data_IF_318090505377
#
_entry.id   IF_318090505377
#
_cell.length_a   1.000
_cell.length_b   1.000
_cell.length_c   1.000
_cell.angle_alpha   90.00
_cell.angle_beta   90.00
_cell.angle_gamma   90.00
#
_symmetry.space_group_name_H-M   'P 1'
#
loop_
_entity.id
_entity.type
_entity.pdbx_description
1 polymer ?
#
# COMPACT_ATOMS: atom_id res chain seq x y z
N UNK A 1 -40.32 -21.64 -22.00
CA UNK A 1 -40.69 -23.12 -22.01
C UNK A 1 -41.50 -23.01 -20.67
N UNK A 2 -41.58 -22.03 -19.57
CA UNK A 2 -42.60 -22.05 -18.48
C UNK A 2 -41.53 -22.49 -17.69
N UNK A 3 -40.20 -23.14 -18.00
CA UNK A 3 -39.38 -24.24 -16.55
C UNK A 3 -39.66 -23.43 -15.13
N UNK A 4 -39.92 -23.86 -14.31
CA UNK A 4 -39.70 -23.55 -13.18
C UNK A 4 -38.76 -23.74 -12.03
N UNK A 5 -38.73 -24.90 -12.47
CA UNK A 5 -37.46 -25.54 -11.62
C UNK A 5 -36.84 -26.83 -12.53
N UNK A 6 -35.15 -26.90 -12.38
CA UNK A 6 -33.90 -27.56 -13.30
C UNK A 6 -33.82 -29.15 -12.70
N UNK A 7 -34.75 -30.47 -12.98
CA UNK A 7 -35.07 -31.13 -12.50
C UNK A 7 -34.14 -32.70 -13.64
N UNK A 8 -33.86 -33.50 -13.52
CA UNK A 8 -33.47 -34.60 -14.40
C UNK A 8 -31.76 -34.70 -15.39
N UNK A 9 -31.35 -33.70 -15.01
CA UNK A 9 -29.67 -33.21 -15.78
C UNK A 9 -28.90 -34.09 -14.99
N UNK A 10 -28.70 -34.32 -13.88
CA UNK A 10 -27.75 -35.12 -13.06
C UNK A 10 -27.03 -36.49 -13.91
N UNK A 11 -27.90 -37.20 -14.69
CA UNK A 11 -27.16 -38.16 -15.36
C UNK A 11 -26.75 -38.01 -16.48
N UNK A 12 -26.53 -36.46 -16.58
CA UNK A 12 -25.94 -35.99 -18.12
C UNK A 12 -24.28 -35.77 -18.24
N UNK A 13 -23.54 -36.58 -18.05
CA UNK A 13 -21.88 -36.38 -17.71
C UNK A 13 -21.44 -35.89 -19.02
N UNK A 14 -21.89 -35.47 -20.05
CA UNK A 14 -21.62 -34.81 -20.98
C UNK A 14 -21.88 -33.61 -21.37
N UNK A 15 -22.79 -33.24 -20.66
CA UNK A 15 -23.61 -31.76 -20.77
C UNK A 15 -22.04 -30.73 -20.62
N UNK A 16 -22.00 -30.30 -21.87
CA UNK A 16 -21.33 -28.78 -21.77
C UNK A 16 -21.76 -27.36 -22.08
N UNK A 17 -22.93 -27.87 -22.82
CA UNK A 17 -23.46 -25.97 -23.16
C UNK A 17 -24.76 -26.30 -22.95
N UNK A 18 -25.35 -25.33 -21.89
CA UNK A 18 -26.70 -25.45 -21.23
C UNK A 18 -27.61 -23.88 -21.34
N UNK A 19 -28.56 -23.97 -22.14
CA UNK A 19 -29.61 -22.99 -22.48
C UNK A 19 -31.03 -23.49 -21.68
N UNK A 20 -31.01 -22.58 -20.79
CA UNK A 20 -32.76 -22.56 -20.14
C UNK A 20 -33.24 -20.85 -20.35
N UNK A 21 -32.32 -20.03 -21.05
CA UNK A 21 -33.22 -18.62 -21.62
C UNK A 21 -34.72 -18.66 -21.56
N UNK A 22 -34.96 -17.61 -21.24
CA UNK A 22 -36.68 -17.47 -21.37
C UNK A 22 -37.81 -18.39 -20.78
N UNK A 23 -37.23 -18.50 -19.38
CA UNK A 23 -38.10 -19.45 -18.30
C UNK A 23 -38.44 -18.81 -17.04
N UNK A 24 -38.55 -19.47 -15.94
CA UNK A 24 -39.52 -18.80 -14.98
C UNK A 24 -38.65 -19.17 -13.90
N UNK A 25 -37.25 -19.31 -14.11
CA UNK A 25 -36.64 -20.21 -12.98
C UNK A 25 -36.57 -18.98 -11.83
N UNK A 26 -36.65 -19.58 -10.78
CA UNK A 26 -36.35 -18.75 -8.88
C UNK A 26 -35.43 -18.96 -9.22
N UNK A 27 -34.65 -20.51 -8.71
CA UNK A 27 -33.44 -20.43 -8.21
C UNK A 27 -32.67 -21.71 -9.17
N UNK A 28 -31.36 -22.01 -8.80
CA UNK A 28 -30.44 -22.15 -9.31
C UNK A 28 -30.27 -23.54 -8.36
N UNK A 29 -30.73 -24.74 -9.18
CA UNK A 29 -30.79 -26.51 -8.91
C UNK A 29 -30.49 -27.37 -9.92
N UNK A 30 -30.18 -28.55 -9.18
CA UNK A 30 -30.21 -29.92 -10.47
C UNK A 30 -29.14 -29.47 -11.51
N UNK A 31 -28.23 -28.56 -11.04
CA UNK A 31 -27.07 -28.79 -11.80
C UNK A 31 -25.83 -29.23 -10.96
N UNK A 32 -25.64 -29.57 -10.05
CA UNK A 32 -24.87 -29.85 -9.16
C UNK A 32 -23.52 -30.68 -9.97
N UNK A 33 -22.44 -30.67 -9.96
CA UNK A 33 -21.43 -31.31 -10.66
C UNK A 33 -21.48 -31.90 -11.64
N UNK A 34 -21.90 -31.08 -12.47
CA UNK A 34 -22.29 -31.18 -14.14
C UNK A 34 -20.74 -30.55 -14.73
N UNK A 35 -20.27 -31.13 -16.01
CA UNK A 35 -18.69 -30.08 -16.70
C UNK A 35 -19.82 -29.33 -17.97
N UNK A 36 -20.39 -28.33 -16.70
CA UNK A 36 -20.81 -27.38 -18.15
C UNK A 36 -19.71 -25.96 -17.97
N UNK A 37 -20.01 -25.77 -19.55
CA UNK A 37 -18.95 -24.83 -19.95
C UNK A 37 -19.33 -23.24 -20.54
N UNK A 38 -20.57 -23.60 -21.01
CA UNK A 38 -21.40 -22.58 -21.57
C UNK A 38 -22.65 -23.01 -20.44
N UNK A 39 -22.87 -21.90 -19.46
CA UNK A 39 -24.40 -21.41 -19.14
C UNK A 39 -25.29 -19.85 -19.76
N UNK A 40 -26.24 -20.51 -20.08
CA UNK A 40 -27.35 -19.49 -20.08
C UNK A 40 -28.54 -19.59 -19.50
N UNK A 41 -28.82 -18.34 -18.72
CA UNK A 41 -30.04 -18.56 -17.71
C UNK A 41 -30.37 -16.84 -18.12
N UNK A 42 -30.58 -16.32 -19.18
CA UNK A 42 -30.96 -14.99 -19.14
C UNK A 42 -32.49 -15.11 -19.13
N UNK A 43 -33.41 -14.27 -19.07
CA UNK A 43 -34.35 -13.94 -18.63
C UNK A 43 -35.73 -14.88 -18.30
N UNK A 44 -34.87 -14.94 -16.69
CA UNK A 44 -35.75 -15.78 -16.19
C UNK A 44 -35.65 -14.60 -14.76
N UNK A 45 -36.09 -15.27 -13.77
CA UNK A 45 -36.58 -14.32 -12.28
C UNK A 45 -35.39 -15.29 -10.89
N UNK A 46 -34.36 -14.75 -11.46
CA UNK A 46 -33.31 -15.39 -10.39
C UNK A 46 -33.13 -13.82 -9.54
N UNK A 47 -32.96 -14.34 -8.32
CA UNK A 47 -32.52 -13.05 -7.18
C UNK A 47 -30.83 -13.40 -6.89
N UNK A 48 -30.63 -14.46 -6.60
CA UNK A 48 -29.18 -14.83 -6.29
C UNK A 48 -28.49 -15.64 -7.73
N UNK A 49 -26.91 -15.70 -7.63
CA UNK A 49 -26.43 -16.92 -7.92
C UNK A 49 -26.07 -17.96 -7.53
N UNK A 50 -26.64 -18.08 -6.46
CA UNK A 50 -26.52 -19.32 -5.65
C UNK A 50 -26.77 -20.83 -6.28
N UNK A 51 -26.03 -21.87 -6.24
CA UNK A 51 -26.49 -22.73 -6.88
C UNK A 51 -25.21 -23.33 -7.98
N UNK A 52 -24.15 -21.91 -8.53
CA UNK A 52 -22.92 -22.07 -9.38
C UNK A 52 -22.23 -22.86 -8.66
N UNK A 53 -21.77 -22.90 -7.57
CA UNK A 53 -20.63 -23.15 -6.73
C UNK A 53 -19.91 -24.59 -7.45
N UNK A 54 -20.42 -25.47 -7.76
CA UNK A 54 -20.32 -26.73 -8.00
C UNK A 54 -20.07 -26.58 -9.35
N UNK A 55 -20.27 -25.78 -10.01
CA UNK A 55 -19.75 -25.77 -11.32
C UNK A 55 -18.66 -25.31 -11.84
N UNK A 56 -17.36 -26.22 -11.74
CA UNK A 56 -16.03 -25.77 -12.05
C UNK A 56 -15.27 -25.66 -13.31
N UNK A 57 -16.15 -26.22 -14.25
CA UNK A 57 -15.87 -26.25 -15.48
C UNK A 57 -16.51 -25.28 -16.71
N UNK A 58 -17.00 -24.27 -15.80
CA UNK A 58 -17.83 -22.89 -16.19
C UNK A 58 -16.68 -22.07 -16.75
N UNK A 59 -17.15 -21.57 -17.98
CA UNK A 59 -16.06 -20.66 -18.89
C UNK A 59 -16.63 -19.49 -19.06
N UNK A 60 -17.88 -19.32 -19.66
CA UNK A 60 -19.01 -18.53 -19.61
C UNK A 60 -20.95 -18.53 -19.00
N UNK A 61 -21.07 -17.56 -18.65
CA UNK A 61 -22.56 -17.43 -17.80
C UNK A 61 -23.24 -16.39 -18.42
N UNK A 62 -23.87 -16.12 -18.76
CA UNK A 62 -25.05 -15.15 -19.45
C UNK A 62 -26.24 -15.46 -18.04
N UNK A 63 -26.38 -14.37 -17.27
CA UNK A 63 -27.50 -13.99 -16.35
C UNK A 63 -28.30 -12.34 -16.07
N UNK A 64 -28.44 -12.52 -17.67
CA UNK A 64 -28.53 -10.82 -18.11
C UNK A 64 -30.51 -11.40 -17.95
N UNK A 65 -30.97 -10.14 -17.20
CA UNK A 65 -32.62 -9.71 -17.29
C UNK A 65 -33.55 -10.80 -16.46
N UNK A 66 -32.63 -11.13 -15.30
CA UNK A 66 -32.98 -11.37 -14.21
C UNK A 66 -33.27 -10.06 -13.04
N UNK A 67 -33.45 -10.92 -11.74
CA UNK A 67 -33.74 -9.89 -10.82
C UNK A 67 -32.15 -10.06 -9.67
N UNK A 68 -30.88 -10.00 -9.52
CA UNK A 68 -29.77 -10.82 -9.44
C UNK A 68 -29.78 -9.83 -8.19
N UNK A 69 -29.51 -9.50 -6.84
CA UNK A 69 -29.37 -8.52 -6.12
C UNK A 69 -28.14 -8.90 -5.21
N UNK A 70 -27.79 -9.96 -5.09
CA UNK A 70 -26.35 -10.54 -4.60
C UNK A 70 -25.92 -11.71 -5.78
N UNK A 71 -24.52 -11.59 -5.62
CA UNK A 71 -23.20 -12.28 -6.55
C UNK A 71 -22.98 -13.18 -6.19
N UNK A 72 -23.49 -13.43 -4.48
CA UNK A 72 -23.08 -14.52 -3.98
C UNK A 72 -23.24 -16.09 -4.52
N UNK A 73 -22.29 -16.86 -4.64
CA UNK A 73 -22.15 -18.04 -5.44
C UNK A 73 -21.16 -18.01 -6.53
N UNK A 74 -20.84 -17.40 -6.81
CA UNK A 74 -20.12 -16.79 -8.42
C UNK A 74 -18.57 -16.92 -7.93
N UNK A 75 -18.15 -16.96 -6.69
CA UNK A 75 -16.58 -17.00 -6.31
C UNK A 75 -16.24 -18.38 -6.48
N UNK A 76 -14.98 -18.95 -6.22
CA UNK A 76 -14.46 -20.12 -6.77
C UNK A 76 -14.46 -20.83 -7.72
N UNK A 77 -14.84 -19.88 -9.31
CA UNK A 77 -14.61 -20.37 -10.35
C UNK A 77 -13.16 -19.97 -11.66
N UNK A 78 -12.53 -21.16 -11.19
CA UNK A 78 -11.22 -20.96 -11.86
C UNK A 78 -11.05 -20.39 -13.27
N UNK A 79 -12.34 -21.09 -13.93
CA UNK A 79 -12.18 -21.20 -15.34
C UNK A 79 -13.27 -20.00 -15.90
N UNK A 80 -13.65 -19.33 -15.47
CA UNK A 80 -14.76 -18.21 -15.35
C UNK A 80 -14.12 -17.19 -16.50
N UNK A 81 -14.32 -17.08 -17.78
CA UNK A 81 -13.94 -16.04 -18.61
C UNK A 81 -14.87 -14.81 -19.02
N UNK A 82 -16.33 -14.90 -18.82
CA UNK A 82 -17.23 -14.16 -19.19
C UNK A 82 -18.39 -14.22 -18.45
N UNK A 83 -18.86 -12.96 -18.15
CA UNK A 83 -19.96 -12.95 -17.21
C UNK A 83 -20.98 -11.93 -17.68
N UNK A 84 -22.45 -12.48 -17.77
CA UNK A 84 -23.23 -11.10 -18.56
C UNK A 84 -24.17 -10.88 -17.32
N UNK A 85 -24.24 -9.98 -16.83
CA UNK A 85 -25.04 -9.53 -15.66
C UNK A 85 -26.05 -8.32 -16.00
N UNK A 86 -26.46 -8.06 -17.72
CA UNK A 86 -26.93 -6.98 -18.11
C UNK A 86 -28.54 -7.02 -17.19
N UNK A 87 -29.17 -6.04 -16.78
CA UNK A 87 -30.27 -5.50 -16.54
C UNK A 87 -30.59 -6.84 -15.30
N UNK A 88 -29.97 -6.67 -14.36
CA UNK A 88 -30.47 -6.67 -12.99
C UNK A 88 -30.26 -6.24 -11.88
N UNK A 89 -30.60 -6.01 -10.37
CA UNK A 89 -30.57 -5.24 -9.59
C UNK A 89 -29.77 -5.06 -8.38
N UNK A 90 -28.31 -5.29 -8.93
CA UNK A 90 -27.35 -5.07 -8.26
C UNK A 90 -26.93 -3.78 -7.95
N UNK A 91 -27.12 -3.51 -7.00
CA UNK A 91 -27.13 -1.76 -6.12
C UNK A 91 -25.71 -1.41 -5.55
N UNK A 92 -25.06 -2.36 -4.74
CA UNK A 92 -23.66 -2.02 -3.86
C UNK A 92 -22.50 -2.55 -4.56
N UNK A 93 -21.66 -1.06 -4.81
CA UNK A 93 -20.51 -2.22 -5.49
C UNK A 93 -19.47 -3.23 -4.76
N UNK A 94 -19.74 -3.27 -3.35
CA UNK A 94 -19.16 -3.92 -2.19
C UNK A 94 -19.27 -5.78 -2.78
N UNK A 95 -20.58 -5.73 -3.61
CA UNK A 95 -20.78 -7.15 -4.26
C UNK A 95 -19.85 -7.77 -5.27
N UNK A 96 -19.30 -7.07 -6.04
CA UNK A 96 -18.00 -7.19 -6.79
C UNK A 96 -16.69 -8.02 -6.22
N UNK A 97 -16.78 -8.33 -4.68
CA UNK A 97 -16.19 -8.94 -4.05
C UNK A 97 -16.51 -10.33 -3.91
N UNK A 98 -17.18 -10.74 -4.46
CA UNK A 98 -17.66 -12.52 -5.03
C UNK A 98 -16.69 -12.77 -5.98
N UNK A 99 -16.21 -11.88 -6.71
CA UNK A 99 -15.60 -12.22 -8.64
C UNK A 99 -13.74 -12.02 -8.52
N UNK A 100 -13.62 -11.08 -6.75
CA UNK A 100 -11.84 -10.58 -7.06
C UNK A 100 -11.15 -11.85 -7.22
N UNK A 101 -11.67 -13.37 -6.63
CA UNK A 101 -10.93 -14.05 -6.76
C UNK A 101 -11.28 -15.17 -8.17
N UNK A 102 -11.44 -14.61 -8.98
CA UNK A 102 -12.16 -14.90 -10.57
C UNK A 102 -10.65 -15.02 -11.96
N UNK A 103 -9.49 -16.31 -11.86
CA UNK A 103 -8.42 -15.65 -11.88
C UNK A 103 -8.47 -15.24 -13.76
N UNK A 104 -9.52 -16.07 -14.78
CA UNK A 104 -9.25 -16.05 -15.53
C UNK A 104 -10.82 -14.93 -16.48
N UNK A 105 -11.43 -14.21 -15.63
CA UNK A 105 -12.48 -13.27 -15.72
C UNK A 105 -11.66 -12.06 -16.48
N UNK A 106 -12.36 -12.52 -17.92
CA UNK A 106 -12.38 -11.28 -18.93
C UNK A 106 -13.16 -10.28 -19.57
N UNK A 107 -13.97 -10.62 -19.73
CA UNK A 107 -15.65 -9.74 -19.90
C UNK A 107 -16.38 -9.80 -19.25
N UNK A 108 -16.84 -8.88 -18.37
CA UNK A 108 -17.87 -8.30 -17.68
C UNK A 108 -19.05 -7.30 -18.18
N UNK A 109 -20.16 -7.73 -18.04
CA UNK A 109 -21.46 -6.97 -18.42
C UNK A 109 -22.19 -6.30 -17.33
N UNK A 110 -22.45 -5.23 -16.85
CA UNK A 110 -22.35 -4.92 -15.65
C UNK A 110 -23.90 -3.62 -15.81
N UNK A 111 -23.98 -3.30 -17.02
CA UNK A 111 -25.44 -3.05 -17.75
C UNK A 111 -26.65 -2.76 -17.49
N UNK A 112 -27.79 -1.11 -17.09
CA UNK A 112 -28.58 -1.03 -16.44
C UNK A 112 -28.41 -2.24 -14.92
N UNK A 113 -27.81 -2.32 -14.34
CA UNK A 113 -27.38 -2.46 -13.33
C UNK A 113 -27.51 -1.18 -12.39
N UNK A 114 -28.44 -0.84 -10.83
CA UNK A 114 -28.22 0.68 -10.02
C UNK A 114 -27.21 0.44 -9.62
N UNK A 115 -26.09 -0.15 -9.40
CA UNK A 115 -24.30 0.38 -9.34
C UNK A 115 -24.09 1.21 -10.35
N UNK A 116 -24.33 1.16 -11.78
CA UNK A 116 -24.15 2.32 -12.66
C UNK A 116 -24.04 3.70 -12.43
N UNK A 117 -25.23 4.22 -11.40
CA UNK A 117 -25.21 5.27 -11.39
C UNK A 117 -24.67 5.97 -10.16
N UNK A 118 -23.31 5.00 -9.50
CA UNK A 118 -22.54 5.54 -8.63
C UNK A 118 -21.30 6.44 -9.64
N UNK A 119 -20.84 7.54 -8.52
CA UNK A 119 -19.56 7.83 -9.67
C UNK A 119 -18.47 7.43 -9.52
N UNK A 120 -18.03 6.28 -8.41
CA UNK A 120 -17.06 5.89 -8.70
C UNK A 120 -17.14 4.05 -9.32
N UNK A 121 -18.54 3.57 -9.58
CA UNK A 121 -18.46 2.72 -10.29
C UNK A 121 -17.55 1.95 -11.26
N UNK A 122 -17.02 2.85 -12.41
CA UNK A 122 -15.71 2.52 -13.26
C UNK A 122 -14.97 1.69 -13.09
N UNK A 123 -13.93 3.27 -12.17
CA UNK A 123 -12.96 2.56 -11.42
C UNK A 123 -13.13 2.02 -10.23
N UNK A 124 -13.98 1.94 -9.54
CA UNK A 124 -14.27 0.50 -8.48
C UNK A 124 -13.83 -0.76 -9.61
N UNK A 125 -14.68 -0.84 -9.84
CA UNK A 125 -14.92 -2.20 -10.64
C UNK A 125 -13.33 -2.66 -11.42
N UNK A 126 -12.54 -1.83 -12.16
CA UNK A 126 -11.38 -2.13 -12.51
C UNK A 126 -10.88 -2.22 -11.79
N UNK A 127 -10.51 -1.44 -10.71
CA UNK A 127 -9.97 -2.32 -8.91
C UNK A 127 -10.23 -3.07 -8.56
N UNK A 128 -11.10 -3.49 -8.50
CA UNK A 128 -11.54 -4.47 -7.94
C UNK A 128 -11.04 -6.18 -8.78
N UNK A 129 -11.17 -5.72 -9.94
CA UNK A 129 -11.47 -7.16 -10.56
C UNK A 129 -10.25 -6.30 -11.85
N UNK A 130 -8.92 -6.29 -11.49
CA UNK A 130 -8.15 -5.85 -12.24
C UNK A 130 -7.63 -6.88 -13.83
N UNK A 131 -8.16 -8.02 -13.61
CA UNK A 131 -7.93 -8.56 -15.15
C UNK A 131 -9.49 -8.26 -16.31
N UNK A 132 -10.34 -7.62 -15.86
CA UNK A 132 -10.96 -7.41 -16.54
C UNK A 132 -10.42 -6.75 -17.71
N UNK A 133 -10.61 -7.12 -19.17
CA UNK A 133 -10.32 -6.18 -20.01
C UNK A 133 -11.23 -5.57 -21.21
N UNK A 134 -12.46 -6.10 -20.89
CA UNK A 134 -13.87 -5.20 -21.64
C UNK A 134 -15.05 -5.77 -19.98
N UNK A 135 -15.45 -3.97 -19.70
CA UNK A 135 -16.31 -3.91 -18.90
C UNK A 135 -17.42 -3.02 -19.66
N UNK A 136 -18.62 -3.60 -19.23
CA UNK A 136 -19.83 -2.95 -20.19
C UNK A 136 -19.64 -2.59 -21.45
N UNK A 137 -19.53 -4.15 -22.45
CA UNK A 137 -18.94 -3.71 -23.76
C UNK A 137 -18.02 -2.72 -24.19
N UNK A 138 -17.49 -1.90 -23.47
CA UNK A 138 -16.19 -1.16 -23.51
C UNK A 138 -14.90 -1.74 -23.02
N UNK A 139 -13.52 -1.62 -23.62
CA UNK A 139 -12.52 -2.12 -23.36
C UNK A 139 -12.02 -1.02 -22.45
N UNK A 140 -11.43 -1.62 -21.28
CA UNK A 140 -10.40 -1.03 -20.54
C UNK A 140 -8.97 -0.73 -20.75
N UNK A 141 -9.10 0.10 -20.74
CA UNK A 141 -7.33 0.75 -21.15
C UNK A 141 -6.58 0.52 -19.81
N UNK A 142 -5.14 0.50 -20.30
CA UNK A 142 -4.09 0.56 -19.45
C UNK A 142 -4.10 1.45 -18.10
N UNK A 143 -4.46 2.90 -18.72
CA UNK A 143 -4.39 4.12 -18.62
C UNK A 143 -5.22 3.91 -17.31
N UNK A 144 -6.42 3.63 -17.08
CA UNK A 144 -7.98 3.52 -16.36
C UNK A 144 -7.17 2.62 -15.21
N UNK A 145 -6.91 1.46 -15.68
CA UNK A 145 -6.01 0.02 -14.80
C UNK A 145 -4.85 1.07 -13.41
N UNK A 146 -4.09 1.70 -14.36
CA UNK A 146 -2.99 2.33 -13.29
C UNK A 146 -4.14 3.46 -12.39
N UNK A 147 -5.25 4.17 -12.93
CA UNK A 147 -5.64 5.44 -12.53
C UNK A 147 -6.74 4.75 -11.13
N UNK A 148 -7.02 3.24 -11.04
CA UNK A 148 -7.95 2.94 -10.66
C UNK A 148 -6.99 2.27 -8.87
N UNK A 149 -6.12 1.55 -10.10
CA UNK A 149 -5.00 1.49 -8.79
C UNK A 149 -4.55 2.83 -8.16
N UNK A 150 -4.09 3.57 -8.16
CA UNK A 150 -3.71 4.86 -7.89
C UNK A 150 -4.28 5.84 -6.93
N UNK A 151 -5.71 5.52 -7.44
CA UNK A 151 -6.88 6.24 -6.64
C UNK A 151 -6.99 4.78 -5.21
N UNK A 152 -7.55 3.63 -5.38
CA UNK A 152 -7.58 2.48 -4.51
C UNK A 152 -6.41 2.35 -2.99
N UNK A 153 -5.18 2.24 -4.03
CA UNK A 153 -4.19 1.48 -3.61
C UNK A 153 -2.82 1.50 -3.94
N UNK A 154 -2.40 2.91 -3.69
CA UNK A 154 -1.55 3.86 -4.85
C UNK A 154 -0.02 2.60 -4.44
N UNK A 155 0.62 2.69 -5.37
CA UNK A 155 2.14 2.13 -4.94
C UNK A 155 2.83 3.00 -4.23
N UNK A 156 3.83 2.44 -3.34
CA UNK A 156 4.41 3.18 -2.52
C UNK A 156 5.81 4.27 -3.30
N UNK A 157 5.85 4.15 -4.29
CA UNK A 157 6.94 4.75 -5.17
C UNK A 157 5.57 6.31 -5.80
N UNK A 158 4.50 6.03 -5.80
CA UNK A 158 3.65 6.76 -6.34
C UNK A 158 3.30 7.74 -5.22
N UNK A 159 3.13 7.41 -3.77
CA UNK A 159 2.55 8.16 -2.33
C UNK A 159 3.91 9.10 -2.61
N UNK A 160 5.44 8.57 -2.82
CA UNK A 160 6.52 9.33 -2.10
C UNK A 160 6.23 10.32 -2.84
N UNK A 161 6.42 10.44 -4.48
CA UNK A 161 6.41 11.05 -5.23
C UNK A 161 5.20 12.33 -5.25
N UNK A 162 3.93 11.99 -4.90
CA UNK A 162 3.23 13.12 -4.85
C UNK A 162 3.71 13.57 -3.56
N UNK A 163 3.68 13.26 -2.37
CA UNK A 163 3.97 14.04 -0.76
C UNK A 163 5.52 14.76 -1.35
N UNK A 164 6.65 14.63 -2.20
CA UNK A 164 7.40 15.44 -3.21
C UNK A 164 6.97 16.21 -3.45
N UNK A 165 6.05 16.45 -4.27
CA UNK A 165 5.52 17.21 -5.43
C UNK A 165 4.63 17.93 -4.12
N UNK A 166 3.42 17.75 -3.36
CA UNK A 166 3.08 18.30 -2.37
C UNK A 166 3.83 19.36 -1.91
N UNK A 167 4.71 19.03 -1.02
CA UNK A 167 6.27 19.84 -0.75
C UNK A 167 6.71 20.77 -1.34
N UNK A 168 7.23 20.53 -2.61
CA UNK A 168 7.93 21.10 -3.41
C UNK A 168 6.75 22.43 -3.82
N UNK A 169 5.80 22.18 -4.26
CA UNK A 169 4.33 23.05 -4.57
C UNK A 169 4.16 24.17 -3.29
N UNK A 170 4.05 23.52 -2.17
CA UNK A 170 3.59 24.14 -1.19
C UNK A 170 5.31 25.19 -0.64
N UNK A 171 6.00 24.67 -1.00
CA UNK A 171 7.53 25.66 -0.84
C UNK A 171 7.23 26.65 -1.55
N UNK A 172 7.36 26.44 -2.94
CA UNK A 172 7.29 27.26 -3.95
C UNK A 172 6.18 28.58 -3.65
N UNK A 173 5.30 28.27 -3.42
CA UNK A 173 4.27 29.25 -2.79
C UNK A 173 4.94 30.63 -1.68
N UNK A 174 5.71 29.65 -0.91
CA UNK A 174 6.78 30.55 -0.29
C UNK A 174 7.08 31.46 -0.53
N UNK A 175 7.97 32.77 0.24
CA UNK A 175 9.11 34.04 -0.29
C UNK A 175 10.40 32.71 -0.60
N UNK A 176 10.52 32.90 -1.58
CA UNK A 176 12.10 32.16 -2.04
C UNK A 176 13.44 32.64 -1.28
N UNK A 177 14.60 32.28 -0.74
CA UNK A 177 15.17 32.29 0.16
C UNK A 177 16.11 31.20 -0.76
N UNK A 178 17.62 31.60 -0.64
CA UNK A 178 18.91 30.70 -0.74
C UNK A 178 18.94 29.83 0.50
N UNK A 179 18.46 28.48 -0.04
CA UNK A 179 18.75 27.55 1.36
C UNK A 179 20.59 27.28 1.74
N UNK A 180 20.71 26.91 3.35
CA UNK A 180 21.94 27.27 3.39
C UNK A 180 22.26 25.51 3.00
N UNK A 181 21.23 24.61 2.99
CA UNK A 181 21.35 23.39 2.13
C UNK A 181 21.71 23.23 0.99
N UNK A 182 21.85 24.38 0.25
CA UNK A 182 21.84 24.43 -1.35
C UNK A 182 23.37 24.58 -1.56
N UNK A 183 24.29 23.68 -1.53
CA UNK A 183 25.94 23.93 -1.97
C UNK A 183 26.22 24.68 -3.52
N UNK A 184 27.35 24.97 -3.11
CA UNK A 184 28.36 25.74 -3.99
C UNK A 184 28.99 24.29 -4.97
N UNK A 185 27.95 24.12 -6.47
CA UNK A 185 28.58 22.98 -6.88
C UNK A 185 27.29 22.32 -7.59
N UNK A 186 27.20 22.40 -9.24
CA UNK A 186 26.38 21.17 -9.97
C UNK A 186 25.97 19.69 -8.77
N UNK A 187 27.25 18.97 -8.91
CA UNK A 187 26.71 18.01 -8.48
C UNK A 187 26.80 17.58 -6.94
N UNK A 188 27.25 18.81 -6.53
CA UNK A 188 27.07 18.46 -4.53
C UNK A 188 25.97 18.45 -3.89
N UNK A 189 25.47 17.34 -3.49
CA UNK A 189 24.03 17.30 -2.72
C UNK A 189 24.57 17.40 -1.00
N UNK A 190 23.90 18.21 -0.71
CA UNK A 190 23.95 18.38 0.80
C UNK A 190 24.10 17.02 1.84
N UNK A 191 25.07 16.93 2.70
CA UNK A 191 25.51 15.50 3.17
C UNK A 191 23.88 15.50 4.40
N UNK A 192 23.28 13.88 3.99
CA UNK A 192 22.42 13.59 4.92
C UNK A 192 22.74 11.99 5.04
N UNK A 193 22.36 11.67 6.46
CA UNK A 193 22.63 10.45 7.06
C UNK A 193 21.65 9.77 7.49
N UNK A 194 21.02 9.20 6.98
CA UNK A 194 19.84 8.26 7.28
C UNK A 194 19.42 6.83 7.88
N UNK A 195 19.45 6.42 9.18
CA UNK A 195 19.46 5.32 9.98
C UNK A 195 17.63 4.90 9.34
N UNK A 196 17.87 3.88 8.74
CA UNK A 196 16.37 3.41 8.58
C UNK A 196 15.82 1.91 9.15
N UNK A 197 14.80 1.70 9.69
CA UNK A 197 14.53 -0.04 10.23
C UNK A 197 13.58 0.07 11.06
N UNK A 198 13.02 -0.74 11.43
CA UNK A 198 11.39 -1.21 12.00
C UNK A 198 11.76 -0.32 13.54
N UNK A 199 10.84 -0.18 14.06
CA UNK A 199 10.72 0.54 15.39
C UNK A 199 11.48 -0.05 16.61
N UNK A 200 12.12 0.40 17.36
CA UNK A 200 12.54 0.09 18.35
C UNK A 200 13.82 -0.86 18.08
N UNK A 201 14.27 -0.58 17.03
CA UNK A 201 15.73 -1.68 16.47
C UNK A 201 17.00 -0.74 17.02
N UNK A 202 17.03 0.63 17.66
CA UNK A 202 17.75 1.05 17.85
C UNK A 202 18.16 2.13 16.95
N UNK A 203 17.64 2.10 16.27
CA UNK A 203 18.28 3.73 15.40
C UNK A 203 18.19 4.64 16.08
N UNK A 204 17.53 4.99 16.93
CA UNK A 204 17.26 6.35 18.02
C UNK A 204 18.62 6.43 18.52
N UNK A 205 18.77 5.12 19.41
CA UNK A 205 20.18 5.69 20.05
C UNK A 205 21.37 5.58 19.23
N UNK A 206 21.68 4.66 18.30
CA UNK A 206 22.75 4.56 17.13
C UNK A 206 22.94 6.25 16.25
N UNK A 207 21.80 6.39 15.96
CA UNK A 207 21.98 7.91 15.68
C UNK A 207 22.44 8.92 16.50
N UNK A 208 21.93 9.26 17.85
CA UNK A 208 22.50 9.69 18.94
C UNK A 208 23.78 9.44 19.35
N UNK A 209 24.07 8.66 19.35
CA UNK A 209 25.79 7.84 19.62
C UNK A 209 26.56 8.64 18.87
N UNK A 210 26.12 7.68 17.43
CA UNK A 210 27.09 8.51 16.23
C UNK A 210 27.45 10.56 16.26
N UNK A 211 26.16 11.19 16.27
CA UNK A 211 26.17 12.47 16.56
C UNK A 211 26.89 13.15 17.94
N UNK A 212 26.88 12.09 18.69
CA UNK A 212 27.76 12.61 20.01
C UNK A 212 29.23 12.18 19.71
N UNK A 213 29.93 11.10 19.47
CA UNK A 213 31.46 10.15 18.69
C UNK A 213 31.68 11.48 17.57
N UNK A 214 30.78 11.62 16.62
CA UNK A 214 31.25 12.52 15.45
C UNK A 214 30.95 13.96 14.76
N UNK A 215 30.54 14.45 16.33
CA UNK A 215 29.88 16.50 16.29
C UNK A 215 30.41 17.09 15.45
N UNK A 216 31.50 17.31 15.37
CA UNK A 216 31.96 18.44 14.21
C UNK A 216 31.87 17.79 12.69
N UNK A 217 30.86 16.48 12.58
CA UNK A 217 30.33 16.42 11.02
C UNK A 217 28.94 15.97 11.22
N UNK A 218 28.19 15.53 11.88
CA UNK A 218 26.92 15.58 12.42
C UNK A 218 26.47 15.88 13.36
N UNK A 219 25.01 16.36 12.98
CA UNK A 219 23.70 16.57 13.88
C UNK A 219 22.67 16.21 13.92
N UNK A 220 21.81 15.77 14.64
CA UNK A 220 20.86 14.98 14.97
C UNK A 220 19.97 15.84 14.59
N UNK A 221 19.10 15.69 13.63
CA UNK A 221 17.78 16.32 13.01
C UNK A 221 16.30 15.84 13.49
N UNK A 222 15.76 16.14 14.97
CA UNK A 222 14.24 16.03 14.82
C UNK A 222 13.65 15.76 14.04
N UNK A 223 12.56 15.14 13.85
CA UNK A 223 11.45 14.88 12.97
C UNK A 223 10.36 15.42 13.77
N UNK A 224 9.48 15.71 13.16
CA UNK A 224 7.72 16.01 13.39
C UNK A 224 6.96 14.83 13.62
N UNK A 225 6.16 14.75 14.95
CA UNK A 225 5.18 13.62 14.66
C UNK A 225 3.86 14.20 15.40
N UNK A 226 2.65 13.12 14.72
CA UNK A 226 1.88 13.85 15.82
C UNK A 226 0.98 12.67 16.84
N UNK A 227 2.13 11.82 16.64
CA UNK A 227 1.85 10.74 17.81
C UNK A 227 2.33 11.04 19.27
N UNK A 228 1.98 10.58 20.10
CA UNK A 228 1.92 11.03 21.77
C UNK A 228 3.73 10.62 22.40
N UNK A 229 4.31 11.05 23.02
CA UNK A 229 5.43 10.55 23.40
C UNK A 229 5.44 9.19 24.42
N UNK A 230 6.65 8.47 23.68
CA UNK A 230 6.54 7.34 24.79
C UNK A 230 7.53 7.79 26.01
N UNK A 231 7.25 7.04 26.77
CA UNK A 231 8.00 7.03 28.39
C UNK A 231 9.47 7.18 27.89
N UNK A 232 10.20 8.14 27.89
CA UNK A 232 11.68 8.22 28.24
C UNK A 232 11.91 9.30 26.37
N UNK A 233 10.56 9.71 25.70
CA UNK A 233 10.91 10.71 24.70
C UNK A 233 10.53 11.95 25.75
N UNK A 234 11.78 12.68 25.06
CA UNK A 234 11.78 14.55 24.99
C UNK A 234 11.15 15.35 24.07
N UNK A 235 10.70 16.17 24.09
CA UNK A 235 10.27 16.88 23.02
C UNK A 235 11.58 17.93 22.91
N UNK A 236 11.79 18.10 21.06
CA UNK A 236 12.55 18.25 20.48
C UNK A 236 14.19 18.22 20.84
N UNK A 237 14.13 16.95 21.56
CA UNK A 237 15.36 16.14 21.74
C UNK A 237 15.34 14.77 20.97
N UNK A 238 13.77 14.41 20.90
CA UNK A 238 13.81 13.03 19.88
C UNK A 238 13.08 12.97 18.76
N UNK A 239 11.73 13.79 19.52
CA UNK A 239 11.12 14.20 17.85
C UNK A 239 10.09 15.97 18.23
N UNK A 240 9.96 16.69 17.28
CA UNK A 240 8.88 17.75 17.29
C UNK A 240 7.36 17.38 17.68
N UNK A 241 7.04 16.62 18.97
CA UNK A 241 5.22 16.39 19.13
C UNK A 241 4.57 17.43 18.77
N UNK A 242 3.87 17.47 18.00
CA UNK A 242 2.74 18.57 17.18
C UNK A 242 1.11 18.11 17.17
N UNK A 243 0.51 18.47 17.20
CA UNK A 243 -1.30 18.39 16.82
C UNK A 243 -1.18 18.02 15.34
N UNK A 244 -2.27 17.67 15.26
CA UNK A 244 -2.65 17.13 14.01
C UNK A 244 -2.95 17.99 12.98
N UNK A 245 -3.50 19.48 13.70
CA UNK A 245 -3.89 20.57 13.06
C UNK A 245 -2.71 21.59 12.55
N UNK A 246 -1.89 21.45 13.86
CA UNK A 246 -0.23 21.92 13.63
C UNK A 246 0.54 21.88 12.24
N UNK A 247 0.41 20.43 11.86
CA UNK A 247 1.48 19.42 11.48
C UNK A 247 0.15 19.62 9.83
N UNK A 248 -1.05 19.87 9.58
CA UNK A 248 -1.53 20.37 8.25
C UNK A 248 -1.44 21.63 8.21
N UNK A 249 -0.83 22.42 9.08
CA UNK A 249 -0.61 24.23 8.94
C UNK A 249 0.97 24.38 7.90
N UNK A 250 2.15 22.64 8.96
CA UNK A 250 3.08 22.94 8.36
C UNK A 250 2.71 22.26 7.07
N UNK A 251 2.29 21.36 6.46
CA UNK A 251 2.84 21.02 5.27
C UNK A 251 1.82 21.99 4.63
N UNK A 252 0.91 23.05 4.89
CA UNK A 252 0.23 23.99 4.04
C UNK A 252 1.22 24.97 3.54
N UNK A 253 2.22 25.61 4.84
CA UNK A 253 3.31 26.42 4.20
C UNK A 253 4.39 26.00 4.24
N UNK A 254 4.60 24.93 3.23
CA UNK A 254 6.02 24.40 3.01
C UNK A 254 7.00 24.46 3.76
N UNK A 255 6.81 23.82 5.08
CA UNK A 255 7.65 23.67 6.40
C UNK A 255 8.58 22.51 6.19
N UNK A 256 7.79 21.31 5.27
CA UNK A 256 8.42 19.77 5.26
C UNK A 256 8.97 19.63 4.47
N UNK A 257 10.06 18.65 4.42
CA UNK A 257 10.93 18.13 3.13
C UNK A 257 10.38 17.08 2.64
N UNK A 258 10.00 16.02 3.21
CA UNK A 258 9.13 14.88 3.07
C UNK A 258 8.52 14.76 4.23
N UNK A 259 6.59 13.88 4.40
CA UNK A 259 5.95 13.59 5.36
C UNK A 259 5.80 11.90 4.72
N UNK A 260 5.01 11.14 6.00
CA UNK A 260 4.86 9.92 5.59
C UNK A 260 3.97 9.50 7.24
N UNK A 261 3.38 8.32 6.46
CA UNK A 261 2.28 7.93 7.94
C UNK A 261 3.04 6.66 8.38
N UNK A 262 2.64 6.24 9.51
CA UNK A 262 2.84 5.29 9.88
C UNK A 262 2.16 5.02 11.39
N UNK A 263 1.69 3.19 11.39
CA UNK A 263 0.69 3.22 12.88
C UNK A 263 -0.37 4.55 13.35
N UNK A 264 -0.93 4.78 12.29
CA UNK A 264 -2.21 5.61 12.25
C UNK A 264 -1.53 6.69 12.02
N UNK A 265 -0.17 7.50 12.40
CA UNK A 265 0.15 8.77 12.94
C UNK A 265 1.00 9.33 11.34
N UNK A 266 1.18 10.77 11.93
CA UNK A 266 2.22 11.47 10.86
C UNK A 266 3.30 12.12 11.35
N UNK A 267 4.33 11.75 10.18
CA UNK A 267 5.91 11.74 10.63
C UNK A 267 6.22 12.77 9.27
N UNK A 268 7.01 13.41 10.02
CA UNK A 268 7.72 14.59 8.80
C UNK A 268 9.25 15.30 9.03
N UNK A 269 10.10 15.40 8.23
CA UNK A 269 11.22 15.99 8.01
C UNK A 269 11.13 17.27 7.73
N UNK A 270 10.88 18.34 8.61
CA UNK A 270 11.29 20.08 8.86
C UNK A 270 12.32 20.32 8.51
N UNK A 271 11.87 21.25 7.12
CA UNK A 271 13.07 22.27 6.31
C UNK A 271 13.49 22.54 7.18
N UNK A 272 13.29 23.58 8.33
CA UNK A 272 13.98 24.94 8.88
C UNK A 272 14.81 23.96 9.99
N UNK A 273 15.04 22.17 10.34
CA UNK A 273 15.76 21.65 11.23
C UNK A 273 17.08 21.39 10.45
N UNK A 274 16.83 20.93 8.90
CA UNK A 274 17.90 20.49 7.87
C UNK A 274 18.51 22.30 7.73
N UNK A 275 17.61 23.29 7.60
CA UNK A 275 18.47 24.01 7.22
C UNK A 275 19.12 24.89 8.35
N UNK A 276 18.81 24.78 9.86
CA UNK A 276 19.56 25.15 10.63
C UNK A 276 20.52 24.16 10.87
N UNK A 277 20.67 23.23 10.73
CA UNK A 277 21.83 22.31 10.89
C UNK A 277 23.38 22.91 9.59
N UNK A 278 22.61 22.68 8.73
CA UNK A 278 23.37 23.14 7.16
C UNK A 278 24.05 24.70 7.47
N UNK A 279 23.41 25.35 8.01
CA UNK A 279 24.13 26.80 8.69
C UNK A 279 25.44 26.67 9.33
N UNK A 280 25.33 25.52 10.55
CA UNK A 280 26.46 25.71 10.77
C UNK A 280 27.47 24.62 10.68
N UNK A 281 26.99 24.54 9.11
CA UNK A 281 28.12 23.71 8.54
C UNK A 281 28.26 22.11 8.87
N UNK A 282 27.46 21.10 9.49
CA UNK A 282 26.95 20.31 9.63
C UNK A 282 26.18 19.39 8.27
N UNK A 283 26.36 18.49 8.39
CA UNK A 283 25.74 17.14 7.90
C UNK A 283 24.27 16.84 8.89
N UNK A 284 23.35 16.72 8.37
CA UNK A 284 22.01 16.42 9.17
C UNK A 284 21.91 14.32 9.32
N UNK A 285 22.01 14.58 10.53
CA UNK A 285 21.47 12.81 10.42
C UNK A 285 20.40 12.39 11.28
N UNK A 286 19.78 11.52 10.59
CA UNK A 286 18.21 11.58 11.09
C UNK A 286 17.66 9.97 11.26
N UNK A 287 16.81 9.60 11.54
CA UNK A 287 16.26 8.44 11.25
C UNK A 287 14.56 8.16 11.19
N UNK A 288 14.71 7.58 10.06
CA UNK A 288 13.29 7.38 9.30
C UNK A 288 12.36 6.15 8.90
N UNK A 289 11.53 5.72 8.90
CA UNK A 289 10.84 5.01 8.23
C UNK A 289 10.80 4.59 7.01
N UNK A 290 10.98 3.56 6.43
CA UNK A 290 11.09 2.99 5.02
C UNK A 290 10.08 4.21 3.87
N UNK A 291 8.50 4.74 4.35
CA UNK A 291 8.19 5.43 3.44
C UNK A 291 8.73 6.58 3.81
N UNK A 292 9.17 7.41 4.37
CA UNK A 292 9.73 8.80 5.04
C UNK A 292 11.21 8.77 4.26
N UNK A 293 11.99 7.83 4.02
CA UNK A 293 12.90 7.55 3.17
C UNK A 293 12.50 7.43 1.34
N UNK A 294 11.24 6.62 1.18
CA UNK A 294 10.99 6.97 -0.16
C UNK A 294 10.72 8.48 -0.48
N UNK A 295 10.03 8.84 0.51
CA UNK A 295 9.46 10.52 0.02
C UNK A 295 11.25 11.68 0.40
N UNK A 296 11.89 11.20 0.65
CA UNK A 296 13.35 11.79 1.09
C UNK A 296 14.12 11.39 0.00
N UNK A 297 13.91 10.31 -0.85
CA UNK A 297 15.00 10.10 -2.00
C UNK A 297 14.47 10.62 -3.20
N UNK A 298 12.90 11.00 -3.29
CA UNK A 298 12.67 11.89 -4.38
C UNK A 298 13.16 12.87 -4.67
N UNK A 299 13.81 13.62 -3.36
CA UNK A 299 14.11 14.93 -3.39
C UNK A 299 16.05 14.87 -3.86
N UNK A 300 16.29 16.08 -3.86
CA UNK A 300 17.78 16.42 -4.49
C UNK A 300 18.57 15.89 -3.10
N UNK A 301 18.67 15.97 -1.82
CA UNK A 301 19.22 15.60 -1.01
C UNK A 301 20.38 14.47 -0.97
N UNK A 302 20.03 13.32 -1.91
CA UNK A 302 20.62 12.22 -2.45
C UNK A 302 21.03 11.23 -0.97
N UNK A 303 20.26 11.28 0.45
CA UNK A 303 20.86 10.93 1.73
C UNK A 303 22.04 9.46 1.57
N UNK A 304 22.66 9.13 2.39
CA UNK A 304 23.22 8.28 2.80
C UNK A 304 22.37 7.00 3.86
N UNK A 305 21.98 6.14 3.45
CA UNK A 305 20.49 5.33 3.97
C UNK A 305 21.39 3.92 4.47
N UNK A 306 21.26 3.93 5.93
CA UNK A 306 21.91 2.58 6.62
C UNK A 306 21.06 1.55 7.27
N UNK A 307 20.82 1.15 6.37
CA UNK A 307 19.26 -0.16 7.29
C UNK A 307 19.41 -1.12 8.45
N UNK A 308 19.40 -0.64 9.52
CA UNK A 308 19.28 -1.18 11.08
C UNK A 308 18.40 -1.65 10.71
N UNK A 309 18.48 -3.24 11.19
CA UNK A 309 17.50 -4.70 11.15
C UNK A 309 18.05 -5.73 12.42
N UNK A 310 17.06 -5.95 13.34
CA UNK A 310 17.15 -6.99 13.93
C UNK A 310 17.35 -8.30 12.92
N UNK A 311 17.98 -9.11 13.30
CA UNK A 311 18.51 -10.90 12.40
C UNK A 311 17.42 -11.72 13.36
N UNK A 312 17.31 -11.74 14.42
CA UNK A 312 16.62 -12.54 15.46
C UNK A 312 15.42 -11.80 16.26
N UNK A 313 14.16 -12.54 14.35
CA UNK A 313 13.01 -11.77 15.29
C UNK A 313 12.08 -12.00 16.32
N UNK A 314 12.80 -13.09 17.01
CA UNK A 314 12.20 -14.19 18.09
C UNK A 314 12.63 -12.89 19.53
N UNK A 315 14.00 -12.88 19.60
CA UNK A 315 14.57 -11.42 20.19
C UNK A 315 13.87 -10.12 20.19
N UNK A 316 14.38 -9.79 19.02
CA UNK A 316 13.06 -8.14 18.83
C UNK A 316 11.69 -8.41 19.36
N UNK A 317 10.80 -9.48 18.94
CA UNK A 317 9.61 -9.40 19.65
C UNK A 317 9.26 -9.29 20.76
N UNK A 318 10.54 -9.99 21.59
CA UNK A 318 10.73 -10.09 23.05
C UNK A 318 10.70 -8.75 23.97
N UNK A 319 12.15 -7.95 23.32
CA UNK A 319 12.35 -7.16 23.17
C UNK A 319 11.10 -5.86 23.59
N UNK A 320 10.53 -6.16 22.29
CA UNK A 320 9.09 -5.04 22.10
C UNK A 320 7.96 -5.44 23.22
N UNK A 321 7.92 -6.44 23.34
CA UNK A 321 7.20 -7.28 24.46
C UNK A 321 7.20 -6.38 26.08
N UNK A 322 8.63 -6.64 25.89
CA UNK A 322 9.33 -6.33 27.30
C UNK A 322 9.23 -4.77 27.66
N UNK A 323 9.34 -4.07 26.58
CA UNK A 323 9.67 -2.66 27.16
C UNK A 323 8.40 -1.90 27.65
N UNK A 324 7.19 -2.54 27.03
CA UNK A 324 5.61 -2.17 27.70
C UNK A 324 5.52 -1.21 27.06
N UNK A 325 5.89 -0.43 26.09
CA UNK A 325 5.53 0.19 25.01
C UNK A 325 4.86 0.87 23.74
N UNK A 326 4.34 -0.46 23.74
CA UNK A 326 3.89 -0.88 22.22
C UNK A 326 2.47 -1.71 22.51
N UNK A 327 1.27 -1.70 21.93
CA UNK A 327 0.28 -2.68 21.85
C UNK A 327 0.63 -3.85 21.08
N UNK A 328 -0.33 -4.89 21.13
CA UNK A 328 -0.23 -6.53 20.17
C UNK A 328 -0.06 -5.70 18.85
N UNK A 329 -1.04 -5.37 18.79
CA UNK A 329 -1.20 -4.87 16.81
C UNK A 329 0.07 -4.45 16.53
N UNK A 330 0.80 -3.43 17.02
CA UNK A 330 1.88 -2.33 16.70
C UNK A 330 3.00 -3.29 16.62
N UNK A 331 3.00 -4.44 17.61
CA UNK A 331 4.37 -4.95 17.92
C UNK A 331 4.41 -5.98 16.56
N UNK A 332 3.04 -7.01 16.53
CA UNK A 332 2.98 -7.72 14.76
C UNK A 332 3.28 -6.62 13.88
N UNK A 333 2.82 -5.62 13.94
CA UNK A 333 3.17 -4.99 12.38
C UNK A 333 4.67 -4.74 12.01
N UNK A 334 5.36 -4.23 13.66
CA UNK A 334 6.52 -4.05 13.61
C UNK A 334 7.61 -5.29 13.26
N UNK A 335 7.40 -6.46 13.74
CA UNK A 335 7.93 -7.70 13.63
C UNK A 335 7.47 -8.31 11.75
N UNK A 336 6.21 -7.77 11.53
CA UNK A 336 6.00 -8.37 10.04
C UNK A 336 6.97 -7.02 9.08
N UNK A 337 7.24 -6.10 9.66
CA UNK A 337 8.17 -5.18 8.89
C UNK A 337 9.66 -5.26 8.82
N UNK A 338 9.81 -6.22 9.62
CA UNK A 338 11.22 -6.81 9.19
C UNK A 338 11.79 -7.49 7.65
N UNK A 339 10.56 -8.32 7.71
CA UNK A 339 10.25 -9.16 6.50
C UNK A 339 10.76 -8.13 4.99
N UNK A 340 9.21 -6.99 5.07
CA UNK A 340 9.24 -6.21 4.22
C UNK A 340 10.40 -5.22 4.20
N UNK A 341 11.62 -4.86 5.18
CA UNK A 341 12.94 -4.00 4.72
C UNK A 341 13.79 -5.34 4.42
N UNK A 342 13.75 -6.50 4.81
CA UNK A 342 14.75 -7.68 3.76
C UNK A 342 14.73 -7.75 2.66
N UNK A 343 13.27 -7.79 2.16
CA UNK A 343 12.71 -8.16 0.44
C UNK A 343 13.11 -6.75 -0.11
N UNK A 344 12.89 -5.37 0.29
CA UNK A 344 13.19 -4.09 -0.34
C UNK A 344 14.71 -4.29 -0.91
N UNK A 345 15.55 -4.87 0.76
CA UNK A 345 16.69 -5.13 0.22
C UNK A 345 17.31 -5.74 -0.84
N UNK A 346 16.71 -6.63 -1.12
CA UNK A 346 16.90 -7.55 -2.20
C UNK A 346 16.44 -7.28 -3.04
N UNK A 347 15.41 -7.09 -3.34
CA UNK A 347 14.31 -6.69 -4.75
C UNK A 347 15.57 -5.18 -5.06
N UNK A 348 15.98 -4.45 -4.36
CA UNK A 348 16.35 -3.07 -4.98
C UNK A 348 18.13 -3.54 -4.71
N UNK A 349 18.77 -3.96 -5.39
CA UNK A 349 20.29 -3.50 -4.71
C UNK A 349 21.03 -2.13 -4.35
N UNK A 350 21.45 -2.35 -3.49
CA UNK A 350 21.75 -0.25 -3.71
C UNK A 350 20.66 0.78 -3.30
N UNK A 351 19.85 0.34 -2.36
CA UNK A 351 18.68 0.74 -2.03
C UNK A 351 18.96 1.39 -0.89
N UNK A 352 19.89 0.84 0.17
CA UNK A 352 20.54 0.90 1.02
C UNK A 352 22.31 0.85 1.23
N UNK A 353 22.48 1.91 1.11
CA UNK A 353 24.18 2.02 1.52
C UNK A 353 24.88 1.09 2.29
N UNK A 354 24.35 0.65 3.40
CA UNK A 354 24.99 -0.13 4.44
C UNK A 354 24.20 -0.73 5.18
N UNK A 355 23.91 -2.29 5.85
CA UNK A 355 23.02 -3.19 6.21
C UNK A 355 23.30 -3.32 7.90
N UNK A 356 23.40 -2.92 9.02
CA UNK A 356 23.30 -3.27 10.14
C UNK A 356 22.83 -4.14 11.30
N UNK A 357 23.33 -5.13 11.62
CA UNK A 357 22.16 -6.37 12.77
C UNK A 357 22.33 -5.18 13.75
N UNK A 358 21.08 -4.96 14.76
CA UNK A 358 20.88 -4.45 15.92
C UNK A 358 20.71 -5.56 16.60
N UNK A 359 20.77 -6.82 16.57
CA UNK A 359 20.84 -7.76 17.63
C UNK A 359 21.56 -7.55 19.56
N UNK A 360 22.70 -6.74 18.74
CA UNK A 360 24.14 -6.34 20.02
C UNK A 360 23.98 -4.49 19.27
N UNK A 361 23.27 -3.91 19.87
CA UNK A 361 23.49 -2.26 19.94
C UNK A 361 25.00 -1.94 19.82
N UNK A 362 25.72 -2.48 20.83
CA UNK A 362 27.21 -2.12 20.94
C UNK A 362 28.25 -2.56 20.06
N UNK A 363 27.44 -3.97 19.41
CA UNK A 363 28.37 -4.44 17.91
C UNK A 363 27.83 -3.42 16.80
N UNK A 364 26.42 -3.34 16.78
CA UNK A 364 25.80 -2.90 15.95
C UNK A 364 26.62 -1.07 15.79
N UNK A 365 27.17 0.01 16.91
CA UNK A 365 27.38 0.85 16.79
C UNK A 365 29.18 0.97 16.51
N UNK A 366 29.71 -0.37 17.40
CA UNK A 366 31.12 -0.39 16.56
C UNK A 366 31.40 -0.85 15.26
N UNK A 367 30.46 -1.42 13.82
CA UNK A 367 30.03 -1.14 13.17
C UNK A 367 29.86 -0.10 12.02
N UNK A 368 28.97 0.74 12.48
CA UNK A 368 28.24 1.87 12.15
C UNK A 368 29.60 2.79 12.49
N UNK A 369 30.35 2.88 13.54
CA UNK A 369 31.62 3.83 13.58
C UNK A 369 32.74 3.55 12.73
N UNK A 370 32.89 2.44 12.28
CA UNK A 370 34.27 1.99 11.19
C UNK A 370 33.53 2.73 9.65
N UNK A 371 32.27 2.03 9.69
CA UNK A 371 31.46 2.99 8.47
C UNK A 371 31.65 4.49 8.17
N UNK A 372 31.38 5.12 9.72
CA UNK A 372 31.78 6.30 9.24
C UNK A 372 33.01 7.19 9.21
N UNK A 373 34.20 6.48 10.04
CA UNK A 373 35.22 6.87 9.55
C UNK A 373 35.72 6.21 7.83
N UNK A 374 35.42 4.95 7.51
CA UNK A 374 35.33 5.28 5.89
C UNK A 374 34.75 6.05 4.96
N UNK A 375 33.77 6.40 5.49
CA UNK A 375 32.61 7.70 4.60
C UNK A 375 33.47 9.20 4.96
N UNK A 376 34.18 9.49 6.02
CA UNK A 376 35.06 10.83 6.22
C UNK A 376 36.21 10.64 5.94
N UNK A 377 36.46 9.52 5.22
CA UNK A 377 38.19 9.24 4.88
C UNK A 377 39.62 9.15 5.87
N UNK A 378 38.58 8.72 7.23
CA UNK A 378 39.87 9.06 8.16
C UNK A 378 40.21 7.61 8.54
#
# INVERSE_FOLDING_TARGET
NDVEEIKGLEKCPSLSHLSLAHNKLFAIGGLENLPIKILNLSFNQLEKATGLESLKSLQKLDLSFNKITSLQGLEGHELLETINLESNQISELHELQWMEDLPLLRVLNLLKNPLQEQADYWLWTVFTLLRVTDLDLQKVSVEEKVAAVNKYAPPAEVVAAEDHRTHLVCHMLQPQRILNSTLPGFDASYPMLVLVGPVACGRRELTHRICRQFNNFFRYGPCHTTRAAYFGEENRLDFYFISEEAFEQMVKSGKFIATYKYSGHRYGLGRDTVESIAREGLATCVHLEIEGLRSLKCTHFKPRCILAIPRDKGKYEEHLRRTGLFSRPEIEEAVSRVDMYLQVNQDFPGYFDAVLNTDDLDEAFTELNLLMRMYLGM
#
